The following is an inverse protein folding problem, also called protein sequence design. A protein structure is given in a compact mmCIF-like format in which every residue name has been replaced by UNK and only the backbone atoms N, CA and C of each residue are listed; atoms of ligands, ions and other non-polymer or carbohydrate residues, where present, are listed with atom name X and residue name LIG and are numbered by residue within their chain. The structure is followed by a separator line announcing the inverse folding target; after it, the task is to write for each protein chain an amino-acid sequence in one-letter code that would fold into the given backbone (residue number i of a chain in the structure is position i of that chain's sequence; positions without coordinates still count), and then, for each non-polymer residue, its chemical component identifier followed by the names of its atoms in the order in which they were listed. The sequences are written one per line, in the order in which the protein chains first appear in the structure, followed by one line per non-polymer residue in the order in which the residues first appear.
data_IF_989179926884
#
_entry.id   IF_989179926884
#
_cell.length_a   1.000
_cell.length_b   1.000
_cell.length_c   1.000
_cell.angle_alpha   90.00
_cell.angle_beta   90.00
_cell.angle_gamma   90.00
#
_symmetry.space_group_name_H-M   'P 1'
#
loop_
_entity.id
_entity.type
_entity.pdbx_description
1 polymer ?
#
# COMPACT_ATOMS: atom_id res chain seq x y z
N UNK A 1 22.29 13.91 43.51
CA UNK A 1 23.51 12.32 42.74
C UNK A 1 22.44 11.68 41.63
N UNK A 2 23.30 11.69 40.23
CA UNK A 2 21.93 10.95 39.50
C UNK A 2 23.13 10.26 38.91
N UNK A 3 22.85 8.69 39.12
CA UNK A 3 23.53 7.25 38.50
C UNK A 3 22.25 6.79 37.67
N UNK A 4 22.56 7.75 36.33
CA UNK A 4 21.67 7.29 34.79
C UNK A 4 22.07 7.48 33.97
N UNK A 5 23.44 7.13 34.39
CA UNK A 5 24.47 7.15 32.88
C UNK A 5 24.60 5.42 32.31
N UNK A 6 24.62 4.60 32.75
CA UNK A 6 25.35 3.23 32.40
C UNK A 6 24.04 2.83 31.60
N UNK A 7 22.85 3.28 31.83
CA UNK A 7 21.53 2.30 30.76
C UNK A 7 21.26 2.74 29.58
N UNK A 8 21.53 4.20 29.68
CA UNK A 8 21.80 5.08 28.17
C UNK A 8 22.82 4.85 27.26
N UNK A 9 24.19 4.32 27.50
CA UNK A 9 25.27 3.81 26.97
C UNK A 9 25.48 2.60 26.15
N UNK A 10 24.38 1.70 27.13
CA UNK A 10 23.88 0.01 26.32
C UNK A 10 23.04 0.15 25.53
N UNK A 11 22.00 0.80 25.77
CA UNK A 11 21.27 1.47 24.39
C UNK A 11 21.77 1.76 22.92
N UNK A 12 22.64 2.78 23.20
CA UNK A 12 23.26 3.26 22.31
C UNK A 12 24.36 2.39 22.00
N UNK A 13 25.61 1.97 22.13
CA UNK A 13 25.86 0.37 21.84
C UNK A 13 25.15 -0.37 20.78
N UNK A 14 24.24 -1.09 21.39
CA UNK A 14 23.36 -2.18 20.46
C UNK A 14 22.35 -1.12 19.30
N UNK A 15 22.34 -0.01 19.79
CA UNK A 15 21.71 0.42 18.12
C UNK A 15 22.68 1.17 17.17
N UNK A 16 24.21 1.36 17.58
CA UNK A 16 25.37 1.60 16.54
C UNK A 16 25.87 0.01 16.46
N UNK A 17 25.28 -0.79 16.77
CA UNK A 17 26.16 -2.19 16.61
C UNK A 17 25.58 -2.28 14.96
N UNK A 18 26.53 -2.52 14.04
CA UNK A 18 26.75 -3.07 12.22
C UNK A 18 25.40 -4.01 12.16
N UNK A 19 24.16 -3.29 11.69
CA UNK A 19 23.16 -4.23 11.57
C UNK A 19 23.22 -5.03 10.42
N UNK A 20 23.33 -6.32 10.59
CA UNK A 20 23.73 -6.77 9.60
C UNK A 20 22.75 -6.52 7.98
N UNK A 21 23.84 -7.48 7.02
CA UNK A 21 23.07 -6.53 5.54
C UNK A 21 21.91 -7.28 5.08
N UNK A 22 21.08 -8.06 6.13
CA UNK A 22 19.80 -7.70 5.67
C UNK A 22 18.67 -6.94 6.04
N UNK A 23 19.01 -5.79 7.16
CA UNK A 23 18.21 -4.96 7.38
C UNK A 23 18.61 -3.71 7.29
N UNK A 24 19.90 -3.82 6.13
CA UNK A 24 20.37 -2.44 5.83
C UNK A 24 19.57 -2.39 4.25
N UNK A 25 18.80 -1.77 4.35
CA UNK A 25 17.44 -1.50 2.80
C UNK A 25 18.95 -1.14 1.65
N UNK A 26 19.08 -1.53 1.01
CA UNK A 26 20.29 -0.60 0.03
C UNK A 26 19.41 0.25 -0.53
N UNK A 27 19.69 1.35 -0.37
CA UNK A 27 19.36 2.72 -0.88
C UNK A 27 19.05 2.90 -2.10
N UNK A 28 17.89 2.98 -2.38
CA UNK A 28 17.46 2.20 -3.88
C UNK A 28 18.22 2.55 -4.85
N UNK A 29 19.10 1.93 -5.30
CA UNK A 29 20.25 2.65 -6.58
C UNK A 29 20.23 3.41 -7.51
N UNK A 30 20.31 4.65 -7.47
CA UNK A 30 20.06 5.61 -7.97
C UNK A 30 20.44 5.42 -9.62
N UNK A 31 21.12 4.44 -10.24
CA UNK A 31 20.50 3.85 -11.20
C UNK A 31 19.06 3.60 -11.94
N UNK A 32 18.72 2.95 -11.07
CA UNK A 32 16.88 2.38 -11.21
C UNK A 32 15.87 3.69 -11.27
N UNK A 33 16.45 4.58 -10.61
CA UNK A 33 15.35 5.77 -10.56
C UNK A 33 15.40 6.51 -10.86
N UNK A 34 16.79 6.82 -11.99
CA UNK A 34 17.20 7.63 -13.18
C UNK A 34 16.26 6.93 -14.66
N UNK A 35 16.90 5.57 -14.48
CA UNK A 35 15.99 5.13 -15.70
C UNK A 35 14.49 5.07 -15.72
N UNK A 36 13.97 4.86 -14.73
CA UNK A 36 12.35 4.96 -14.81
C UNK A 36 12.09 6.51 -14.85
N UNK A 37 12.90 7.60 -14.30
CA UNK A 37 12.62 9.15 -15.03
C UNK A 37 12.68 9.34 -16.37
N UNK A 38 14.20 8.77 -16.93
CA UNK A 38 14.19 8.65 -18.15
C UNK A 38 12.88 8.54 -18.99
N UNK A 39 12.77 6.80 -18.40
CA UNK A 39 11.35 6.56 -19.39
C UNK A 39 10.24 7.19 -19.15
N UNK A 40 10.42 7.85 -18.15
CA UNK A 40 9.05 9.09 -18.03
C UNK A 40 8.95 10.14 -18.80
N UNK A 41 10.44 10.37 -19.43
CA UNK A 41 10.28 12.08 -20.25
C UNK A 41 9.72 12.19 -21.35
N UNK A 42 9.62 11.25 -22.30
CA UNK A 42 8.92 11.15 -23.21
C UNK A 42 7.75 10.51 -23.30
N UNK A 43 6.93 10.73 -22.64
CA UNK A 43 5.52 9.92 -22.11
C UNK A 43 4.25 11.32 -22.49
N UNK A 44 3.79 11.68 -23.54
CA UNK A 44 2.65 12.58 -23.39
C UNK A 44 1.79 12.71 -22.74
N UNK A 45 1.42 11.49 -21.86
CA UNK A 45 0.23 11.56 -20.46
C UNK A 45 1.01 12.14 -19.38
N UNK A 46 2.33 11.82 -19.48
CA UNK A 46 2.97 13.05 -18.53
C UNK A 46 3.42 14.27 -18.60
N UNK A 47 4.02 14.29 -19.77
CA UNK A 47 3.90 16.21 -20.36
C UNK A 47 2.72 16.84 -19.82
N UNK A 48 1.28 16.11 -20.56
CA UNK A 48 0.58 16.97 -20.76
C UNK A 48 0.03 17.03 -18.97
N UNK A 49 0.04 16.06 -18.17
CA UNK A 49 -0.43 16.39 -16.85
C UNK A 49 0.34 17.17 -15.80
N UNK A 50 1.98 17.43 -15.97
CA UNK A 50 2.99 18.19 -15.79
C UNK A 50 2.38 19.84 -15.83
N UNK A 51 2.25 19.64 -17.72
CA UNK A 51 1.68 21.13 -17.88
C UNK A 51 0.34 21.66 -17.98
N UNK A 52 -0.68 20.67 -17.09
CA UNK A 52 -2.07 20.95 -16.84
C UNK A 52 -1.73 21.79 -15.30
N UNK A 53 -0.62 20.86 -14.23
CA UNK A 53 -0.79 20.78 -13.21
C UNK A 53 -1.50 20.02 -12.55
N UNK A 54 -2.04 18.85 -12.77
CA UNK A 54 -2.74 18.68 -12.57
C UNK A 54 -1.49 16.94 -11.62
N UNK A 55 -1.72 16.84 -10.49
CA UNK A 55 -1.64 15.96 -9.33
C UNK A 55 -2.28 14.54 -9.36
N UNK A 56 -1.64 13.11 -9.38
CA UNK A 56 -2.22 12.55 -9.55
C UNK A 56 -3.19 11.86 -8.03
N UNK A 57 -4.21 11.25 -8.24
CA UNK A 57 -5.47 11.48 -7.24
C UNK A 57 -4.76 10.79 -5.99
N UNK A 58 -3.53 9.55 -6.04
CA UNK A 58 -2.93 9.02 -5.00
C UNK A 58 -2.12 9.98 -4.33
N UNK A 59 -1.92 11.24 -4.79
CA UNK A 59 -0.83 12.35 -4.16
C UNK A 59 -1.72 13.21 -3.16
N UNK A 60 -3.18 13.69 -3.87
CA UNK A 60 -4.01 13.90 -3.18
C UNK A 60 -3.93 13.47 -1.29
N UNK A 61 -4.10 11.91 -1.72
CA UNK A 61 -4.52 11.10 -0.50
C UNK A 61 -3.43 11.14 0.37
N UNK A 62 -1.98 10.90 -0.07
CA UNK A 62 -0.98 11.11 0.30
C UNK A 62 -0.49 12.53 1.24
N UNK A 63 -0.91 13.54 0.66
CA UNK A 63 -0.92 15.12 0.99
C UNK A 63 -1.37 15.24 2.35
N UNK A 64 -3.19 14.25 2.15
CA UNK A 64 -4.07 14.67 3.06
C UNK A 64 -3.56 13.76 4.39
N UNK A 65 -2.93 12.50 4.42
CA UNK A 65 -2.48 12.11 5.50
C UNK A 65 -1.63 12.85 5.94
N UNK A 66 -0.41 13.44 5.07
CA UNK A 66 0.25 14.52 5.82
C UNK A 66 -0.13 15.53 6.77
N UNK A 67 -0.92 16.01 6.26
CA UNK A 67 -1.45 17.26 6.64
C UNK A 67 -2.49 16.70 7.92
N UNK A 68 -3.14 14.94 8.36
CA UNK A 68 -3.45 14.90 9.23
C UNK A 68 -2.82 14.42 10.26
N UNK A 69 -0.98 13.94 10.16
CA UNK A 69 -0.25 13.23 10.49
C UNK A 69 0.30 14.59 11.20
N UNK A 70 0.60 16.17 10.77
CA UNK A 70 0.39 16.92 11.12
C UNK A 70 -0.23 17.84 12.17
N UNK A 71 -1.17 17.48 12.13
CA UNK A 71 -2.31 18.09 12.55
C UNK A 71 -2.38 17.26 13.75
N UNK A 72 -2.02 16.15 13.98
CA UNK A 72 -2.07 15.13 15.16
C UNK A 72 -0.85 15.47 16.19
N UNK A 73 -0.08 15.76 15.46
CA UNK A 73 1.49 16.01 16.20
C UNK A 73 1.44 17.46 16.98
N UNK A 74 1.08 17.18 18.12
CA UNK A 74 0.80 17.88 19.33
C UNK A 74 -0.51 18.70 19.66
N UNK A 75 -0.84 18.66 21.31
CA UNK A 75 -0.33 18.67 22.20
C UNK A 75 -0.27 17.31 23.33
N UNK A 76 0.19 17.10 24.46
CA UNK A 76 -0.24 16.24 25.13
C UNK A 76 0.57 14.84 24.74
N UNK A 77 2.16 14.90 25.18
CA UNK A 77 3.06 13.62 25.41
C UNK A 77 3.71 13.86 26.58
N UNK A 78 2.57 14.43 27.81
CA UNK A 78 3.22 14.46 29.40
C UNK A 78 2.43 13.56 30.18
N UNK A 79 1.56 12.62 29.53
CA UNK A 79 0.49 11.78 30.04
C UNK A 79 0.57 10.51 29.81
N UNK A 80 1.41 9.83 29.55
CA UNK A 80 1.52 8.54 29.21
C UNK A 80 1.77 7.85 30.40
N UNK A 81 0.59 7.50 31.27
CA UNK A 81 0.86 6.80 32.41
C UNK A 81 1.43 5.27 31.85
N UNK A 82 2.93 4.88 32.51
CA UNK A 82 3.62 3.87 32.06
C UNK A 82 2.23 2.87 31.87
N UNK A 83 2.09 1.98 31.06
CA UNK A 83 1.52 0.84 31.22
C UNK A 83 2.21 -0.17 31.31
N UNK A 84 1.84 -1.18 32.76
CA UNK A 84 2.53 -2.01 33.45
C UNK A 84 2.77 -2.70 33.22
N UNK A 85 4.17 -3.06 32.66
CA UNK A 85 4.94 -4.16 32.16
C UNK A 85 4.02 -5.09 32.25
N UNK A 86 3.72 -6.21 31.16
CA UNK A 86 3.17 -7.76 31.73
C UNK A 86 4.03 -8.09 32.89
N UNK A 87 4.03 -8.54 34.00
CA UNK A 87 4.62 -9.20 34.54
C UNK A 87 4.81 -10.75 33.79
N UNK A 88 6.51 -11.13 33.68
CA UNK A 88 6.40 -12.91 33.06
C UNK A 88 5.24 -13.59 34.02
N UNK A 89 4.82 -14.30 33.70
CA UNK A 89 3.99 -15.12 33.98
C UNK A 89 4.53 -16.02 34.54
N UNK A 90 4.79 -16.83 36.30
CA UNK A 90 5.73 -17.67 36.87
C UNK A 90 5.52 -19.02 35.89
N UNK A 91 5.78 -19.20 34.66
CA UNK A 91 6.22 -20.46 34.35
C UNK A 91 7.40 -20.78 33.40
N UNK A 92 7.95 -21.10 34.84
CA UNK A 92 9.07 -21.81 34.86
C UNK A 92 8.38 -23.05 35.07
N UNK A 93 7.39 -23.90 34.21
CA UNK A 93 7.49 -25.09 33.96
C UNK A 93 8.32 -25.72 33.14
N UNK A 94 9.04 -27.27 33.50
CA UNK A 94 10.00 -27.51 32.72
C UNK A 94 9.28 -27.40 31.06
N UNK A 95 10.52 -27.42 30.41
CA UNK A 95 10.59 -27.06 28.36
C UNK A 95 9.46 -28.26 28.20
N UNK A 96 8.46 -28.07 27.73
CA UNK A 96 7.78 -29.51 27.19
C UNK A 96 8.85 -30.20 26.52
N UNK A 97 8.01 -31.66 27.00
CA UNK A 97 8.94 -33.02 25.80
C UNK A 97 8.99 -32.64 24.47
N UNK A 98 10.25 -32.97 24.05
CA UNK A 98 9.97 -32.83 22.60
C UNK A 98 8.70 -33.91 21.74
N UNK A 99 7.97 -32.58 21.01
CA UNK A 99 7.12 -33.71 20.26
C UNK A 99 7.73 -34.92 19.60
N UNK A 100 7.42 -36.38 19.55
CA UNK A 100 7.51 -37.30 18.48
C UNK A 100 7.29 -36.63 17.19
N UNK A 101 8.41 -36.28 16.05
CA UNK A 101 8.18 -36.19 14.88
C UNK A 101 7.41 -37.25 14.10
N UNK A 102 6.19 -36.55 14.16
CA UNK A 102 5.24 -37.41 13.02
C UNK A 102 5.59 -37.39 11.93
N UNK A 103 5.42 -39.24 11.26
CA UNK A 103 6.31 -39.04 9.92
C UNK A 103 5.39 -38.71 9.14
N UNK A 104 6.25 -38.03 8.08
CA UNK A 104 5.71 -37.24 7.02
C UNK A 104 5.09 -38.19 6.32
N UNK A 105 3.66 -38.25 6.01
CA UNK A 105 2.96 -39.04 5.09
C UNK A 105 3.34 -38.50 3.88
N UNK A 106 3.99 -39.22 2.62
CA UNK A 106 3.77 -38.58 1.41
C UNK A 106 2.84 -38.32 0.58
N UNK A 107 2.75 -36.87 0.10
CA UNK A 107 2.31 -36.32 -0.69
C UNK A 107 1.64 -37.04 -1.82
N UNK A 108 0.53 -36.69 -1.99
CA UNK A 108 -0.43 -37.60 -3.21
C UNK A 108 0.43 -36.63 -3.90
N UNK A 109 0.53 -37.32 -5.61
CA UNK A 109 1.16 -36.57 -6.33
C UNK A 109 0.34 -35.60 -6.95
N UNK A 110 0.60 -34.35 -6.91
CA UNK A 110 -0.12 -32.74 -7.56
C UNK A 110 -0.78 -33.35 -8.93
N UNK A 111 -1.84 -33.33 -9.14
CA UNK A 111 -2.42 -33.91 -10.95
C UNK A 111 -1.78 -32.76 -11.59
N UNK A 112 -0.68 -33.47 -12.33
CA UNK A 112 -0.36 -33.33 -13.47
C UNK A 112 -1.05 -32.25 -14.50
N UNK A 113 -1.01 -31.03 -14.73
CA UNK A 113 -1.37 -29.89 -15.84
C UNK A 113 -1.38 -30.80 -17.38
N UNK A 114 -2.74 -31.03 -17.34
CA UNK A 114 -2.71 -31.89 -18.78
C UNK A 114 -2.83 -30.55 -20.02
N UNK A 115 -1.50 -30.49 -20.95
CA UNK A 115 -1.24 -29.75 -21.55
C UNK A 115 -2.02 -29.35 -23.05
N UNK A 116 -3.00 -30.11 -23.34
CA UNK A 116 -4.01 -30.33 -24.30
C UNK A 116 -5.06 -29.71 -24.27
N UNK A 117 -5.17 -28.22 -22.87
CA UNK A 117 -6.79 -27.82 -23.09
C UNK A 117 -6.14 -26.57 -24.15
N UNK A 118 -7.29 -26.75 -25.50
CA UNK A 118 -7.43 -26.05 -26.12
C UNK A 118 -7.76 -24.46 -25.54
N UNK A 119 -7.04 -23.71 -25.54
CA UNK A 119 -7.62 -22.31 -24.71
C UNK A 119 -7.88 -21.76 -25.76
N UNK A 120 -9.47 -22.00 -25.82
CA UNK A 120 -10.50 -20.99 -26.22
C UNK A 120 -10.63 -19.70 -25.68
N UNK A 121 -10.07 -19.03 -25.83
CA UNK A 121 -10.03 -17.04 -25.72
C UNK A 121 -10.75 -17.05 -26.21
N UNK A 122 -12.28 -17.10 -26.09
CA UNK A 122 -13.51 -16.59 -26.63
C UNK A 122 -12.87 -14.92 -26.00
N UNK A 123 -12.39 -14.02 -26.84
CA UNK A 123 -12.06 -12.93 -27.25
C UNK A 123 -13.11 -12.46 -26.48
N UNK A 124 -13.40 -11.85 -25.37
CA UNK A 124 -14.47 -11.05 -24.61
C UNK A 124 -14.97 -9.47 -25.55
N UNK A 125 -15.94 -9.71 -25.62
CA UNK A 125 -16.40 -8.43 -26.63
C UNK A 125 -16.29 -7.19 -26.13
N UNK A 126 -15.85 -6.17 -27.12
CA UNK A 126 -15.79 -5.17 -27.11
C UNK A 126 -16.68 -4.03 -26.03
N UNK A 127 -16.57 -4.00 -24.35
CA UNK A 127 -17.23 -2.99 -23.89
C UNK A 127 -17.40 -2.06 -24.39
N UNK A 128 -18.40 -1.20 -24.60
CA UNK A 128 -18.46 -0.06 -24.59
C UNK A 128 -17.64 1.08 -24.02
N UNK A 129 -16.85 2.08 -24.65
CA UNK A 129 -15.52 2.86 -24.21
C UNK A 129 -16.61 4.22 -23.29
N UNK A 130 -16.19 4.41 -22.54
CA UNK A 130 -16.42 5.50 -21.04
C UNK A 130 -17.23 6.62 -22.26
N UNK A 131 -16.27 7.14 -23.18
CA UNK A 131 -16.81 7.96 -24.39
C UNK A 131 -18.53 7.63 -24.86
N UNK A 132 -18.86 6.79 -24.89
CA UNK A 132 -20.47 5.94 -25.29
C UNK A 132 -21.43 6.39 -24.49
N UNK A 133 -20.64 6.09 -23.05
CA UNK A 133 -21.36 6.56 -22.12
C UNK A 133 -21.62 8.03 -21.45
N UNK A 134 -20.73 8.36 -22.01
CA UNK A 134 -20.79 9.95 -21.64
C UNK A 134 -21.75 10.79 -22.78
N UNK A 135 -21.45 9.95 -24.13
CA UNK A 135 -22.57 10.82 -25.48
C UNK A 135 -23.96 10.32 -24.93
N UNK A 136 -24.60 8.98 -24.14
CA UNK A 136 -25.58 8.48 -23.85
C UNK A 136 -25.81 9.59 -23.06
N UNK A 137 -25.29 9.89 -21.36
CA UNK A 137 -25.65 10.81 -20.79
C UNK A 137 -26.37 11.83 -21.39
N UNK A 138 -25.38 12.47 -21.73
CA UNK A 138 -25.57 14.22 -22.67
C UNK A 138 -26.95 14.05 -23.08
N UNK A 139 -27.23 12.85 -24.01
CA UNK A 139 -28.59 13.06 -24.83
C UNK A 139 -29.77 13.16 -23.62
N UNK A 140 -29.67 11.80 -22.77
CA UNK A 140 -30.49 11.48 -21.63
C UNK A 140 -31.14 13.22 -21.29
N UNK A 141 -29.99 13.60 -20.62
CA UNK A 141 -29.82 15.13 -20.32
C UNK A 141 -30.86 16.13 -20.89
N UNK A 142 -30.22 16.41 -22.59
CA UNK A 142 -30.80 16.72 -23.48
C UNK A 142 -32.53 16.57 -23.35
N UNK A 143 -32.47 15.26 -23.94
CA UNK A 143 -34.23 15.30 -23.67
C UNK A 143 -35.22 15.74 -22.41
N UNK A 144 -34.37 15.42 -21.04
CA UNK A 144 -35.39 15.62 -20.40
C UNK A 144 -35.33 17.60 -20.18
N UNK A 145 -34.49 18.06 -20.17
CA UNK A 145 -34.65 19.65 -20.22
C UNK A 145 -35.27 20.12 -21.47
N UNK A 146 -35.51 19.87 -23.19
CA UNK A 146 -36.68 19.77 -23.96
C UNK A 146 -37.99 19.51 -23.50
N UNK A 147 -38.16 18.47 -22.77
CA UNK A 147 -39.45 17.75 -22.79
C UNK A 147 -39.88 18.90 -21.33
N UNK A 148 -39.07 18.84 -20.57
CA UNK A 148 -39.28 19.97 -19.56
C UNK A 148 -39.76 21.42 -20.02
N UNK A 149 -39.07 22.14 -21.00
CA UNK A 149 -39.18 23.35 -21.65
C UNK A 149 -40.35 23.39 -22.55
N UNK A 150 -41.09 22.10 -22.83
CA UNK A 150 -42.33 21.95 -23.65
C UNK A 150 -43.64 21.86 -22.81
N UNK A 151 -43.26 21.45 -21.62
CA UNK A 151 -44.40 21.53 -20.57
C UNK A 151 -44.31 22.66 -20.12
N UNK A 152 -43.76 23.72 -20.15
CA UNK A 152 -43.63 24.77 -19.34
C UNK A 152 -44.22 25.88 -20.84
N UNK A 153 -44.36 25.87 -21.50
CA UNK A 153 -45.32 26.10 -22.93
C UNK A 153 -46.15 25.56 -23.00
N UNK A 154 -47.29 24.71 -21.92
CA UNK A 154 -48.20 23.97 -22.34
C UNK A 154 -49.17 25.17 -21.71
#
# INVERSE_FOLDING_TARGET
MTDTAPATEGVRAVLAAPHGRRFSRPAASLPRQQRLLAQMQGNPRVQRRLAQGELPLWMHIQAERLAAENQQARPDRTGTTPVPRPRSAPDDGPPPAPTPKRPLRPRPPLPRRHPDRPHSHRKPAPRPGPALMVAAHVLALGVGVLAAHLLFFL
#
